data_IF_032319667901
#
_entry.id   IF_032319667901
#
_cell.length_a   1.000
_cell.length_b   1.000
_cell.length_c   1.000
_cell.angle_alpha   90.00
_cell.angle_beta   90.00
_cell.angle_gamma   90.00
#
_symmetry.space_group_name_H-M   'P 1'
#
loop_
_entity.id
_entity.type
_entity.pdbx_description
1 polymer ?
#
# COMPACT_ATOMS: atom_id res chain seq x y z
N UNK A 1 -5.05 -26.85 -11.46
CA UNK A 1 -4.69 -26.51 -12.37
C UNK A 1 -3.27 -27.35 -12.41
N UNK A 2 -3.31 -27.90 -13.79
CA UNK A 2 -1.78 -29.00 -13.91
C UNK A 2 -0.80 -28.01 -13.79
N UNK A 3 0.11 -28.57 -13.23
CA UNK A 3 1.62 -27.72 -13.21
C UNK A 3 2.68 -28.55 -14.25
N UNK A 4 2.49 -28.92 -14.99
CA UNK A 4 2.97 -29.87 -15.82
C UNK A 4 2.14 -30.07 -17.12
N UNK A 5 1.45 -29.23 -17.89
CA UNK A 5 0.53 -29.88 -18.59
C UNK A 5 -0.34 -30.95 -18.55
N UNK A 6 -0.96 -31.41 -19.50
CA UNK A 6 -2.74 -32.14 -19.18
C UNK A 6 -2.53 -33.70 -19.15
N UNK A 7 -1.25 -33.86 -19.45
CA UNK A 7 -0.73 -35.24 -19.35
C UNK A 7 -0.20 -35.85 -17.99
N UNK A 8 0.26 -34.38 -17.08
CA UNK A 8 0.74 -34.97 -15.73
C UNK A 8 -0.57 -35.05 -14.66
N UNK A 9 -0.77 -36.09 -13.90
CA UNK A 9 -1.93 -36.31 -12.88
C UNK A 9 -1.62 -35.60 -11.57
N UNK A 10 -0.56 -35.28 -11.54
CA UNK A 10 -0.20 -34.16 -9.89
C UNK A 10 -0.48 -32.79 -9.61
N UNK A 11 -1.43 -33.27 -9.44
CA UNK A 11 -2.71 -32.39 -8.36
C UNK A 11 -1.36 -31.80 -7.83
N UNK A 12 -1.51 -30.26 -8.04
CA UNK A 12 -0.58 -29.75 -6.88
C UNK A 12 -1.99 -28.91 -5.33
N UNK A 13 -2.01 -29.92 -4.63
CA UNK A 13 -2.99 -29.51 -3.39
C UNK A 13 -2.61 -28.14 -2.81
N UNK A 14 -1.74 -27.23 -3.16
CA UNK A 14 -0.92 -26.11 -1.83
C UNK A 14 -2.00 -25.11 -2.20
N UNK A 15 -2.63 -24.96 -2.79
CA UNK A 15 -3.89 -23.82 -2.84
C UNK A 15 -5.33 -24.70 -2.98
N UNK A 16 -5.19 -25.73 -2.47
CA UNK A 16 -6.91 -26.57 -2.47
C UNK A 16 -6.74 -26.86 -0.66
N UNK A 17 -5.59 -26.57 0.13
CA UNK A 17 -5.94 -26.94 1.20
C UNK A 17 -6.26 -25.94 2.51
N UNK A 18 -7.32 -26.92 2.50
CA UNK A 18 -8.32 -26.13 3.55
C UNK A 18 -9.16 -25.16 3.19
N UNK A 19 -10.56 -25.36 3.48
CA UNK A 19 -11.59 -24.47 3.61
C UNK A 19 -12.01 -23.04 3.61
N UNK A 20 -12.30 -22.36 2.80
CA UNK A 20 -12.28 -20.98 2.69
C UNK A 20 -10.36 -20.11 2.41
N UNK A 21 -10.60 -19.97 0.99
CA UNK A 21 -9.46 -19.01 -0.19
C UNK A 21 -8.08 -19.18 0.87
N UNK A 22 -7.48 -19.95 0.31
CA UNK A 22 -5.87 -19.88 0.99
C UNK A 22 -5.44 -18.37 0.82
N UNK A 23 -6.06 -17.28 -0.03
CA UNK A 23 -5.60 -15.79 -0.55
C UNK A 23 -6.98 -15.45 0.05
N UNK A 24 -6.95 -14.36 1.10
CA UNK A 24 -8.15 -13.40 1.88
C UNK A 24 -8.13 -12.45 0.56
N UNK A 25 -9.29 -11.73 0.35
CA UNK A 25 -9.81 -10.57 -0.23
C UNK A 25 -9.17 -10.31 -1.44
N UNK A 26 -9.93 -11.77 -2.37
CA UNK A 26 -9.90 -11.85 -3.89
C UNK A 26 -8.53 -12.12 -4.36
N UNK A 27 -7.16 -12.35 -3.36
CA UNK A 27 -5.59 -12.80 -3.86
C UNK A 27 -5.95 -13.53 -4.45
N UNK A 28 -4.84 -13.55 -5.23
CA UNK A 28 -4.46 -14.87 -6.50
C UNK A 28 -3.72 -16.25 -5.73
N UNK A 29 -3.57 -17.25 -5.37
CA UNK A 29 -3.03 -17.71 -5.30
C UNK A 29 -2.20 -18.63 -6.00
N UNK A 30 -0.51 -18.47 -5.71
CA UNK A 30 -0.04 -19.24 -6.34
C UNK A 30 0.91 -20.59 -6.16
N UNK A 31 1.06 -21.69 -6.36
CA UNK A 31 1.37 -22.89 -5.86
C UNK A 31 3.21 -22.53 -6.08
N UNK A 32 4.15 -22.99 -4.79
CA UNK A 32 5.23 -22.39 -4.76
C UNK A 32 5.60 -23.93 -5.22
N UNK A 33 7.28 -23.82 -6.12
CA UNK A 33 8.45 -24.67 -6.66
C UNK A 33 9.09 -25.32 -5.87
N UNK A 34 9.44 -24.02 -4.80
CA UNK A 34 10.47 -23.95 -3.51
C UNK A 34 10.51 -25.49 -3.02
N UNK A 35 11.51 -26.21 -2.98
CA UNK A 35 12.59 -27.15 -1.83
C UNK A 35 11.71 -27.18 -0.54
N UNK A 36 11.70 -27.31 0.12
CA UNK A 36 11.28 -28.40 1.70
C UNK A 36 11.98 -27.31 3.13
N UNK A 37 12.44 -26.22 2.40
CA UNK A 37 12.88 -25.54 3.49
C UNK A 37 11.97 -24.10 3.91
N UNK A 38 11.42 -23.91 2.96
CA UNK A 38 9.92 -22.62 3.71
C UNK A 38 8.39 -23.36 3.85
N UNK A 39 8.38 -23.44 4.92
CA UNK A 39 7.17 -24.39 5.28
C UNK A 39 5.53 -23.95 4.61
N UNK A 40 5.96 -23.17 3.51
CA UNK A 40 5.07 -22.56 2.94
C UNK A 40 4.91 -22.87 1.89
N UNK A 41 3.68 -23.42 1.29
CA UNK A 41 3.98 -24.21 -0.15
C UNK A 41 3.03 -23.35 -1.15
N UNK A 42 2.83 -22.06 -1.00
CA UNK A 42 2.13 -21.23 -1.75
C UNK A 42 2.43 -19.86 -1.51
N UNK A 43 2.00 -18.42 -2.09
CA UNK A 43 1.99 -16.92 -2.52
C UNK A 43 1.22 -16.51 -2.58
N UNK A 44 -0.27 -15.97 -2.02
CA UNK A 44 -1.22 -14.85 -2.68
C UNK A 44 -0.23 -13.65 -3.11
N UNK A 45 -0.67 -13.58 -4.15
CA UNK A 45 -1.08 -11.81 -4.89
C UNK A 45 -2.20 -11.34 -4.49
N UNK A 46 -1.92 -10.07 -3.66
CA UNK A 46 -3.14 -9.18 -3.16
C UNK A 46 -3.43 -8.55 -4.12
N UNK A 47 -4.89 -8.75 -4.51
CA UNK A 47 -5.65 -7.70 -4.98
C UNK A 47 -5.39 -6.02 -4.52
N UNK A 48 -5.24 -5.10 -5.02
CA UNK A 48 -5.30 -3.75 -4.98
C UNK A 48 -6.03 -3.19 -3.60
N UNK A 49 -5.25 -2.38 -2.60
CA UNK A 49 -5.50 -2.29 -1.71
C UNK A 49 -6.00 -2.79 -0.51
N UNK A 50 -5.02 -4.42 -0.75
CA UNK A 50 -4.81 -5.55 0.55
C UNK A 50 -3.49 -5.75 0.09
N UNK A 51 -2.43 -5.86 1.57
CA UNK A 51 -1.77 -6.59 2.07
C UNK A 51 -1.79 -8.07 2.99
N UNK A 52 -0.28 -8.44 3.47
CA UNK A 52 -0.34 -9.15 4.21
C UNK A 52 -0.11 -10.97 3.18
N UNK A 53 0.57 -12.32 4.28
CA UNK A 53 1.05 -13.12 3.50
C UNK A 53 -0.27 -13.74 3.09
N UNK A 54 -1.53 -13.77 3.55
CA UNK A 54 -2.52 -14.26 3.09
C UNK A 54 -3.81 -12.89 2.45
N UNK A 55 -3.25 -11.96 2.35
CA UNK A 55 -4.06 -10.88 1.57
C UNK A 55 -5.01 -10.55 3.11
N UNK A 56 -4.45 -10.47 4.04
CA UNK A 56 -5.48 -10.32 5.05
C UNK A 56 -5.62 -9.38 5.65
N UNK A 57 -5.34 -7.74 5.12
CA UNK A 57 -4.77 -6.94 5.54
C UNK A 57 -5.18 -5.63 4.43
N UNK A 58 -6.20 -4.54 4.97
CA UNK A 58 -6.36 -3.45 3.80
C UNK A 58 -4.98 -2.30 4.20
N UNK A 59 -4.77 -2.25 3.03
CA UNK A 59 -3.87 -0.87 2.85
C UNK A 59 -3.92 0.55 3.67
N UNK A 60 -3.39 1.17 4.32
CA UNK A 60 -3.37 2.25 4.64
C UNK A 60 -4.00 3.23 3.38
N UNK A 61 -4.98 3.84 4.11
CA UNK A 61 -5.37 5.43 2.99
C UNK A 61 -5.69 6.23 3.48
N UNK A 62 -4.97 7.76 2.66
CA UNK A 62 -5.05 8.84 3.03
C UNK A 62 -6.07 9.47 1.54
N UNK A 63 -7.13 9.97 1.78
CA UNK A 63 -8.13 10.64 0.97
C UNK A 63 -7.65 11.88 1.30
N UNK A 64 -6.85 12.80 -0.21
CA UNK A 64 -6.70 14.40 0.56
C UNK A 64 -7.73 15.15 -0.75
N UNK A 65 -7.86 16.46 -0.06
CA UNK A 65 -8.82 17.22 -0.56
C UNK A 65 -7.83 18.09 -0.95
N UNK A 66 -8.52 19.07 -2.13
CA UNK A 66 -7.63 20.30 -2.02
C UNK A 66 -8.86 21.39 -2.18
N UNK A 67 -7.98 22.38 -1.72
CA UNK A 67 -8.66 23.89 -1.81
C UNK A 67 -8.73 23.95 -2.89
N UNK A 68 -9.66 24.94 -3.03
CA UNK A 68 -9.52 25.62 -4.91
C UNK A 68 -9.01 26.50 -5.40
N UNK A 69 -7.90 26.99 -4.54
CA UNK A 69 -7.16 27.97 -4.47
C UNK A 69 -5.48 26.92 -4.63
N UNK A 70 -5.48 26.52 -4.76
CA UNK A 70 -4.32 25.44 -4.59
C UNK A 70 -4.45 24.92 -6.36
N UNK A 71 -3.40 25.81 -7.42
CA UNK A 71 -3.65 25.14 -8.64
C UNK A 71 -2.72 23.75 -8.72
N UNK A 72 -3.59 22.75 -8.91
CA UNK A 72 -2.77 20.66 -8.85
C UNK A 72 -2.95 20.72 -10.37
N UNK A 73 -2.41 21.89 -11.74
CA UNK A 73 -1.90 21.36 -12.46
C UNK A 73 -0.30 20.30 -12.02
N UNK A 74 -0.22 20.11 -11.38
CA UNK A 74 1.26 19.62 -11.05
C UNK A 74 1.39 18.15 -9.87
N UNK A 75 2.48 17.75 -10.31
CA UNK A 75 3.21 16.07 -9.76
C UNK A 75 3.64 16.45 -8.36
N UNK A 76 2.61 16.43 -7.39
CA UNK A 76 3.24 16.28 -6.14
C UNK A 76 4.32 14.85 -5.76
N UNK A 77 5.14 14.95 -4.79
CA UNK A 77 5.93 14.30 -4.02
C UNK A 77 5.32 13.91 -2.75
N UNK A 78 4.79 12.48 -1.93
CA UNK A 78 4.40 12.20 -1.32
C UNK A 78 5.96 11.86 -0.56
N UNK A 79 6.40 11.73 0.73
CA UNK A 79 7.16 11.79 1.75
C UNK A 79 6.30 10.53 2.74
N UNK A 80 7.14 9.38 2.97
CA UNK A 80 6.39 8.78 4.30
C UNK A 80 7.85 8.35 4.76
N UNK A 81 8.25 8.52 6.31
CA UNK A 81 8.90 8.14 7.09
C UNK A 81 8.58 7.45 8.21
N UNK A 82 9.36 6.54 8.71
CA UNK A 82 9.42 5.97 9.65
C UNK A 82 10.69 6.24 10.91
N UNK A 83 10.23 6.81 11.35
CA UNK A 83 11.23 7.51 12.87
C UNK A 83 10.80 6.95 14.31
N UNK A 84 11.70 5.96 14.87
CA UNK A 84 11.21 5.68 15.63
C UNK A 84 12.89 6.01 17.12
N UNK A 85 12.92 6.34 18.21
CA UNK A 85 13.65 6.98 19.04
C UNK A 85 14.54 7.92 18.32
N UNK A 86 13.79 8.71 17.97
CA UNK A 86 14.14 9.91 16.93
C UNK A 86 15.71 9.44 15.96
N UNK A 87 15.68 8.52 15.18
CA UNK A 87 16.22 7.55 14.40
C UNK A 87 15.11 7.43 13.24
N UNK A 88 15.67 7.99 12.03
CA UNK A 88 15.25 7.42 10.74
C UNK A 88 15.42 6.22 10.36
N UNK A 89 14.23 5.14 10.14
CA UNK A 89 14.46 3.46 10.38
C UNK A 89 14.31 3.52 8.38
N UNK A 90 13.11 4.01 7.99
CA UNK A 90 12.70 3.83 7.00
C UNK A 90 11.97 5.10 6.56
N UNK A 91 12.21 5.18 5.42
CA UNK A 91 11.28 6.31 3.91
C UNK A 91 11.45 6.07 2.82
N UNK A 92 10.04 6.25 2.21
CA UNK A 92 9.30 5.99 1.05
C UNK A 92 9.02 7.23 0.49
N UNK A 93 9.37 7.38 -0.86
CA UNK A 93 8.87 8.52 -1.55
C UNK A 93 8.15 8.18 -2.96
N UNK A 94 6.90 8.76 -2.93
CA UNK A 94 6.19 8.28 -4.21
C UNK A 94 5.90 9.55 -4.91
N UNK A 95 5.30 9.51 -6.26
CA UNK A 95 4.88 10.99 -6.95
C UNK A 95 3.36 10.61 -7.28
N UNK A 96 2.85 11.35 -7.56
CA UNK A 96 1.48 11.69 -7.74
C UNK A 96 0.73 12.51 -8.56
N UNK A 97 0.33 12.49 -9.75
CA UNK A 97 0.10 13.57 -10.79
C UNK A 97 -1.42 14.01 -10.11
N UNK A 98 -1.64 15.23 -9.92
CA UNK A 98 -3.21 15.43 -10.00
C UNK A 98 -3.77 16.19 -11.10
N UNK A 99 -4.71 15.97 -11.93
CA UNK A 99 -5.29 16.36 -13.14
C UNK A 99 -6.19 17.40 -12.56
N UNK A 100 -6.13 18.84 -13.03
CA UNK A 100 -6.89 20.34 -13.04
C UNK A 100 -8.13 20.18 -12.11
N UNK A 101 -8.82 18.75 -12.50
CA UNK A 101 -10.30 18.91 -12.88
C UNK A 101 -10.67 18.09 -11.32
N UNK A 102 -9.71 17.12 -10.69
CA UNK A 102 -10.18 16.73 -9.27
C UNK A 102 -9.69 17.53 -8.19
N UNK A 103 -10.10 17.87 -7.59
CA UNK A 103 -10.13 18.37 -6.20
C UNK A 103 -9.57 17.28 -4.94
N UNK A 104 -9.53 16.07 -5.29
CA UNK A 104 -9.49 14.81 -4.37
C UNK A 104 -8.50 13.64 -5.10
N UNK A 105 -8.03 13.39 -4.26
CA UNK A 105 -7.02 12.29 -4.73
C UNK A 105 -6.69 11.01 -3.29
N UNK A 106 -6.47 10.02 -3.50
CA UNK A 106 -6.44 8.91 -2.26
C UNK A 106 -5.46 8.14 -3.10
N UNK A 107 -4.37 7.96 -1.34
CA UNK A 107 -3.21 7.20 -1.21
C UNK A 107 -2.91 6.42 -0.78
N UNK A 108 -2.69 4.97 -1.58
CA UNK A 108 -2.49 3.97 -0.45
C UNK A 108 -1.23 3.32 -0.38
N UNK A 109 -0.47 2.33 0.89
CA UNK A 109 0.60 2.68 0.99
C UNK A 109 0.53 1.34 2.02
N UNK A 110 1.36 0.38 1.66
CA UNK A 110 1.28 -1.27 2.97
C UNK A 110 2.06 -0.61 4.22
N UNK A 111 3.55 -0.24 3.81
CA UNK A 111 4.33 -0.22 4.97
C UNK A 111 4.19 0.95 6.12
N UNK A 112 4.68 0.29 7.44
CA UNK A 112 4.60 1.22 8.55
C UNK A 112 5.55 2.49 8.23
N UNK A 113 4.76 3.69 8.54
CA UNK A 113 5.52 4.88 8.71
C UNK A 113 4.33 5.56 9.71
N UNK A 114 4.69 6.35 10.39
CA UNK A 114 4.41 7.11 11.04
C UNK A 114 4.28 9.44 11.22
N UNK A 115 5.47 9.86 9.97
CA UNK A 115 5.34 10.83 8.86
C UNK A 115 5.01 10.62 8.19
N UNK A 116 4.06 11.71 7.56
CA UNK A 116 3.51 11.64 6.32
C UNK A 116 3.62 13.38 6.37
N UNK A 117 4.55 13.65 4.86
CA UNK A 117 4.47 14.57 4.14
C UNK A 117 4.17 14.89 2.48
N UNK A 118 3.74 16.08 1.73
CA UNK A 118 3.66 16.25 0.38
C UNK A 118 4.67 17.47 0.19
N UNK A 119 5.72 17.59 -0.84
CA UNK A 119 6.30 18.32 -1.60
C UNK A 119 5.70 18.06 -2.74
N UNK A 120 5.49 19.74 -3.21
CA UNK A 120 5.11 20.10 -4.81
C UNK A 120 6.77 20.79 -5.23
N UNK A 121 6.03 20.68 -6.80
CA UNK A 121 7.37 21.03 -7.58
C UNK A 121 7.83 22.41 -7.32
N UNK A 122 7.54 23.26 -6.52
CA UNK A 122 7.64 24.50 -6.35
C UNK A 122 8.68 24.26 -5.24
N UNK A 123 9.13 22.91 -4.71
CA UNK A 123 9.72 22.57 -3.28
C UNK A 123 8.52 23.26 -1.26
N UNK A 124 7.80 23.58 -2.31
CA UNK A 124 6.77 23.90 -1.05
C UNK A 124 6.36 22.24 -0.11
N UNK A 125 6.32 22.75 1.05
CA UNK A 125 6.42 20.75 1.79
C UNK A 125 5.25 21.32 2.53
N UNK A 126 4.01 19.98 2.53
CA UNK A 126 3.08 20.06 3.76
C UNK A 126 2.57 18.73 4.52
N UNK A 127 2.39 19.07 5.27
CA UNK A 127 2.75 18.30 6.83
C UNK A 127 1.12 17.58 6.35
N UNK A 128 1.13 16.40 6.36
CA UNK A 128 -0.20 15.60 6.14
C UNK A 128 -1.06 14.87 7.59
N UNK A 129 0.33 14.26 8.01
CA UNK A 129 -0.17 13.45 9.26
C UNK A 129 0.90 12.93 9.96
N UNK A 130 1.11 13.39 11.52
CA UNK A 130 2.06 12.87 12.38
C UNK A 130 1.67 11.53 13.50
N UNK A 131 1.70 10.73 13.86
CA UNK A 131 1.38 9.99 14.90
C UNK A 131 2.52 9.54 16.01
N UNK A 132 2.46 8.95 17.10
CA UNK A 132 3.12 8.91 17.83
C UNK A 132 3.54 7.01 17.41
N UNK A 133 2.75 6.70 17.15
CA UNK A 133 2.43 5.14 17.26
C UNK A 133 2.56 5.21 15.32
N UNK A 134 2.67 3.75 14.75
CA UNK A 134 2.86 3.24 13.92
C UNK A 134 1.27 3.25 12.76
N UNK A 135 1.08 4.39 11.71
CA UNK A 135 -0.31 3.98 10.87
C UNK A 135 0.16 2.18 10.45
N UNK A 136 -0.89 1.91 11.19
CA UNK A 136 -1.57 0.17 10.95
C UNK A 136 -2.84 0.32 10.20
N UNK A 137 -3.38 0.05 9.04
CA UNK A 137 -4.82 -0.28 8.17
C UNK A 137 -5.24 0.98 8.72
N UNK A 138 -4.74 2.29 8.71
CA UNK A 138 -5.35 3.39 8.79
C UNK A 138 -5.73 4.41 7.79
N UNK A 139 -7.56 4.64 7.73
CA UNK A 139 -8.39 5.82 6.90
C UNK A 139 -8.34 7.21 7.19
N UNK A 140 -7.36 7.76 6.19
CA UNK A 140 -7.08 9.42 7.07
C UNK A 140 -7.93 9.99 5.83
N UNK A 141 -8.82 11.01 6.15
CA UNK A 141 -8.88 12.41 5.76
C UNK A 141 -8.51 13.71 5.39
N UNK A 142 -7.79 14.43 4.87
CA UNK A 142 -7.32 15.71 5.29
C UNK A 142 -7.53 16.72 4.09
N UNK A 143 -8.25 17.72 4.50
CA UNK A 143 -8.24 18.97 3.22
C UNK A 143 -6.84 19.89 3.47
N UNK A 144 -6.44 19.69 2.40
CA UNK A 144 -4.68 20.66 2.52
C UNK A 144 -5.38 21.82 2.20
N UNK A 145 -4.37 22.79 3.37
CA UNK A 145 -4.63 24.17 3.36
C UNK A 145 -3.25 24.90 3.47
N UNK A 146 -3.49 26.00 3.16
CA UNK A 146 -2.10 27.13 2.93
C UNK A 146 -1.22 27.31 4.11
N UNK A 147 -2.24 26.41 5.43
CA UNK A 147 -1.83 26.78 6.98
C UNK A 147 -0.97 25.57 7.55
N UNK A 148 -0.72 24.34 6.64
CA UNK A 148 -0.19 22.93 6.50
C UNK A 148 1.45 23.19 5.81
N UNK A 149 1.50 24.32 5.35
CA UNK A 149 2.92 24.64 4.87
C UNK A 149 3.52 25.05 5.81
#
# INVERSE_FOLDING_TARGET
MYKFGPRCFLKDKSCELHDNTTCNNRGQCIPSDLNRQTSQLYTCICSKGYDGIHCEYEDNEISLTFEKKIHLLQTIFIHFLYIENNLLRNRLTIFKTILSMKYSTNISWTDRFNVIFIEDLKKNYYLLATQKTIFDHVKLNKQLQLTDR
#
